data_IF_320074201404
#
_entry.id   IF_320074201404
#
_cell.length_a   1.000
_cell.length_b   1.000
_cell.length_c   1.000
_cell.angle_alpha   90.00
_cell.angle_beta   90.00
_cell.angle_gamma   90.00
#
_symmetry.space_group_name_H-M   'P 1'
#
loop_
_entity.id
_entity.type
_entity.pdbx_description
1 polymer ?
#
# COMPACT_ATOMS: atom_id res chain seq x y z
N UNK A 1 16.19 -14.86 -12.45
CA UNK A 1 14.78 -14.20 -13.38
C UNK A 1 14.11 -13.49 -11.74
N UNK A 2 13.92 -12.22 -12.00
CA UNK A 2 13.09 -11.80 -11.13
C UNK A 2 11.46 -12.63 -10.39
N UNK A 3 11.09 -12.82 -10.01
CA UNK A 3 9.21 -13.57 -9.90
C UNK A 3 8.64 -12.55 -10.24
N UNK A 4 7.47 -12.93 -10.89
CA UNK A 4 6.26 -12.17 -11.27
C UNK A 4 5.24 -12.63 -10.33
N UNK A 5 4.04 -11.76 -9.43
CA UNK A 5 3.08 -11.71 -9.04
C UNK A 5 1.84 -11.06 -9.88
N UNK A 6 0.63 -11.66 -9.65
CA UNK A 6 -0.36 -10.74 -10.90
C UNK A 6 -1.75 -10.24 -9.56
N UNK A 7 -2.38 -9.32 -9.77
CA UNK A 7 -3.39 -9.15 -9.16
C UNK A 7 -4.08 -8.23 -9.54
N UNK A 8 -4.95 -7.56 -9.11
CA UNK A 8 -6.13 -6.72 -9.54
C UNK A 8 -7.27 -6.04 -8.62
N UNK A 9 -7.93 -5.48 -9.58
CA UNK A 9 -9.68 -5.35 -8.54
C UNK A 9 -10.70 -6.02 -8.19
N UNK A 10 -11.93 -6.01 -7.84
CA UNK A 10 -12.30 -7.15 -7.25
C UNK A 10 -13.30 -7.66 -8.72
N UNK A 11 -13.89 -7.19 -9.71
CA UNK A 11 -14.30 -7.34 -10.77
C UNK A 11 -13.18 -8.04 -11.54
N UNK A 12 -12.04 -7.35 -11.65
CA UNK A 12 -10.91 -8.15 -12.38
C UNK A 12 -10.78 -7.40 -13.45
N UNK A 13 -11.71 -6.38 -13.56
CA UNK A 13 -11.35 -5.13 -14.62
C UNK A 13 -10.48 -4.59 -15.37
N UNK A 14 -9.67 -4.32 -13.67
CA UNK A 14 -8.16 -3.97 -13.92
C UNK A 14 -7.10 -5.30 -13.24
N UNK A 15 -6.17 -5.49 -13.80
CA UNK A 15 -4.96 -6.37 -13.98
C UNK A 15 -3.81 -5.61 -13.35
N UNK A 16 -2.98 -5.88 -12.34
CA UNK A 16 -1.82 -5.67 -12.08
C UNK A 16 -0.80 -6.56 -12.28
N UNK A 17 1.01 -6.21 -12.26
CA UNK A 17 1.56 -7.46 -12.05
C UNK A 17 2.72 -6.92 -11.37
N UNK A 18 3.06 -7.31 -10.76
CA UNK A 18 4.46 -6.88 -9.34
C UNK A 18 5.97 -7.46 -9.67
N UNK A 19 6.94 -7.60 -10.09
CA UNK A 19 7.99 -8.01 -10.65
C UNK A 19 9.14 -7.82 -9.58
N UNK A 20 10.09 -8.78 -8.95
CA UNK A 20 10.75 -8.85 -7.77
C UNK A 20 10.59 -8.70 -6.45
N UNK A 21 11.14 -8.05 -5.27
CA UNK A 21 10.79 -7.97 -4.59
C UNK A 21 10.47 -6.48 -4.10
N UNK A 22 9.39 -6.49 -2.76
CA UNK A 22 8.90 -5.27 -2.23
C UNK A 22 9.98 -4.29 -1.72
N UNK A 23 10.42 -3.14 -1.44
CA UNK A 23 11.13 -2.31 -0.82
C UNK A 23 10.76 -2.67 0.78
N UNK A 24 8.96 -2.47 1.27
CA UNK A 24 9.14 -2.42 2.41
C UNK A 24 7.12 -3.25 2.41
N UNK A 25 6.82 -4.34 3.10
CA UNK A 25 5.95 -4.40 3.88
C UNK A 25 5.45 -3.94 4.99
N UNK A 26 4.02 -3.56 5.35
CA UNK A 26 3.78 -3.10 6.68
C UNK A 26 2.39 -3.04 6.49
N UNK A 27 1.86 -2.51 7.79
CA UNK A 27 0.32 -1.70 7.90
C UNK A 27 0.60 -0.39 8.23
N UNK A 28 -0.48 0.06 7.75
CA UNK A 28 -0.75 1.95 7.95
C UNK A 28 -1.89 1.99 8.78
N UNK A 29 -1.66 2.77 9.93
CA UNK A 29 -2.97 3.13 10.52
C UNK A 29 -3.17 4.26 10.48
N UNK A 30 -3.21 5.28 9.74
CA UNK A 30 -3.34 6.24 9.31
C UNK A 30 -4.68 6.63 9.00
N UNK A 31 -5.38 8.19 9.51
CA UNK A 31 -6.51 7.77 9.37
C UNK A 31 -6.73 8.51 7.85
N UNK A 32 -6.03 8.79 7.03
CA UNK A 32 -6.32 8.61 5.68
C UNK A 32 -6.57 7.32 5.03
N UNK A 33 -5.90 6.31 5.27
CA UNK A 33 -5.77 4.91 4.63
C UNK A 33 -7.09 4.75 5.15
N UNK A 34 -7.19 4.54 6.76
CA UNK A 34 -8.85 3.76 7.38
C UNK A 34 -10.07 4.72 7.12
N UNK A 35 -10.13 5.86 6.37
CA UNK A 35 -10.88 6.47 5.74
C UNK A 35 -11.11 5.89 4.31
N UNK A 36 -10.62 6.40 4.06
CA UNK A 36 -10.22 5.80 1.99
C UNK A 36 -10.41 4.23 2.09
N UNK A 37 -10.09 3.84 2.28
CA UNK A 37 -10.33 2.13 2.85
C UNK A 37 -11.46 1.29 3.25
N UNK A 38 -12.67 2.58 3.89
CA UNK A 38 -13.30 2.07 5.14
C UNK A 38 -12.89 0.63 5.98
N UNK A 39 -11.36 0.47 6.55
CA UNK A 39 -10.77 -0.65 6.71
C UNK A 39 -10.46 0.03 7.85
N UNK A 40 -10.48 -0.65 9.54
CA UNK A 40 -9.46 -0.73 10.80
C UNK A 40 -7.84 -0.80 10.60
N UNK A 41 -7.63 -0.87 9.38
CA UNK A 41 -5.89 -1.05 9.14
C UNK A 41 -5.85 -1.34 7.53
N UNK A 42 -4.97 -0.43 7.09
CA UNK A 42 -4.66 -1.09 5.54
C UNK A 42 -3.03 -1.80 5.47
N UNK A 43 -2.92 -2.64 5.24
CA UNK A 43 -1.87 -3.29 4.70
C UNK A 43 -1.15 -3.33 3.24
N UNK A 44 0.33 -2.86 3.19
CA UNK A 44 0.56 -2.29 1.85
C UNK A 44 2.31 -3.55 1.73
N UNK A 45 2.64 -2.63 0.33
CA UNK A 45 4.21 -3.10 -0.08
C UNK A 45 3.97 -2.39 -1.14
N UNK A 46 5.62 -1.79 -0.86
CA UNK A 46 6.31 -0.18 -1.24
C UNK A 46 7.33 -0.72 -2.62
N UNK A 47 7.30 -0.97 -3.49
CA UNK A 47 7.38 -0.68 -4.88
C UNK A 47 8.36 0.29 -5.57
N UNK A 48 9.50 -0.06 -6.00
CA UNK A 48 9.82 0.84 -6.76
C UNK A 48 8.91 1.05 -8.38
N UNK A 49 8.63 2.02 -8.82
CA UNK A 49 7.59 2.23 -9.51
C UNK A 49 7.85 1.41 -10.80
N UNK A 50 9.08 0.98 -11.57
CA UNK A 50 9.12 0.34 -12.88
C UNK A 50 8.88 -1.32 -12.33
N UNK A 51 8.97 -1.71 -11.29
CA UNK A 51 8.52 -2.93 -10.96
C UNK A 51 6.75 -3.32 -11.06
N UNK A 52 6.29 -2.38 -11.16
CA UNK A 52 5.19 -2.88 -11.16
C UNK A 52 4.04 -1.91 -12.61
N UNK A 53 3.36 -2.97 -13.23
CA UNK A 53 2.71 -2.53 -14.37
C UNK A 53 0.98 -2.83 -14.46
N UNK A 54 0.62 -2.27 -14.92
CA UNK A 54 -1.20 -2.64 -15.10
C UNK A 54 -1.20 -3.19 -16.40
N UNK A 55 -1.28 -4.28 -16.24
CA UNK A 55 -1.29 -5.06 -17.72
C UNK A 55 -2.90 -4.95 -18.59
N UNK A 56 -4.32 -4.84 -18.04
CA UNK A 56 -5.33 -4.88 -18.43
C UNK A 56 -5.92 -3.29 -17.77
N UNK A 57 -6.97 -3.00 -18.31
CA UNK A 57 -7.95 -2.26 -17.95
C UNK A 57 -7.10 -0.83 -17.85
N UNK A 58 -6.29 -0.55 -17.98
CA UNK A 58 -5.68 0.96 -17.80
C UNK A 58 -7.07 1.70 -17.94
N UNK A 59 -7.91 1.92 -18.99
CA UNK A 59 -8.80 2.66 -19.02
C UNK A 59 -10.24 2.89 -17.57
N UNK A 60 -10.25 1.63 -16.95
CA UNK A 60 -10.91 1.84 -15.82
C UNK A 60 -10.05 2.49 -14.60
N UNK A 61 -8.86 2.70 -14.15
CA UNK A 61 -7.96 2.61 -13.00
C UNK A 61 -8.27 4.19 -13.34
N UNK A 62 -9.42 4.72 -12.25
CA UNK A 62 -9.34 5.55 -11.97
C UNK A 62 -8.21 6.34 -10.81
N UNK A 63 -8.02 7.77 -10.72
CA UNK A 63 -7.03 8.15 -10.01
C UNK A 63 -7.53 9.42 -9.14
N UNK A 64 -7.59 9.33 -8.10
CA UNK A 64 -7.67 10.43 -6.91
C UNK A 64 -6.49 10.96 -6.21
N UNK A 65 -5.86 12.37 -6.39
CA UNK A 65 -5.10 13.06 -5.80
C UNK A 65 -5.33 12.68 -4.22
N UNK A 66 -4.99 12.45 -3.46
CA UNK A 66 -5.30 12.20 -1.74
C UNK A 66 -4.03 13.51 -1.23
N UNK A 67 -3.25 13.56 -1.63
CA UNK A 67 -2.00 14.68 -1.03
C UNK A 67 -1.03 15.25 -1.81
N UNK A 68 -0.41 15.85 -1.97
CA UNK A 68 0.38 16.32 -3.17
C UNK A 68 1.67 15.63 -3.48
N UNK A 69 1.57 14.06 -2.64
CA UNK A 69 2.58 13.29 -2.71
C UNK A 69 2.17 11.96 -3.04
N UNK A 70 0.69 12.02 -3.00
CA UNK A 70 0.35 10.28 -3.11
C UNK A 70 -1.11 10.89 -3.98
N UNK A 71 -1.15 10.14 -5.15
CA UNK A 71 -2.63 9.30 -6.28
C UNK A 71 -2.95 8.54 -5.76
N UNK A 72 -4.19 8.02 -5.39
CA UNK A 72 -4.67 6.90 -4.86
C UNK A 72 -5.61 5.86 -6.46
N UNK A 73 -5.03 4.90 -6.91
CA UNK A 73 -5.85 4.29 -7.88
C UNK A 73 -6.66 3.30 -7.38
N UNK A 74 -7.93 3.02 -7.95
CA UNK A 74 -8.91 2.18 -8.08
C UNK A 74 -9.93 2.51 -8.80
N UNK A 75 -10.57 0.83 -9.00
CA UNK A 75 -11.45 0.64 -10.19
C UNK A 75 -12.53 1.49 -10.49
N UNK A 76 -12.74 2.15 -11.53
CA UNK A 76 -13.86 2.78 -11.61
C UNK A 76 -15.09 2.05 -12.12
N UNK A 77 -15.06 0.56 -12.19
CA UNK A 77 -16.19 -0.35 -12.41
C UNK A 77 -16.58 -0.98 -11.01
N UNK A 78 -15.83 -1.27 -9.99
CA UNK A 78 -16.28 -2.20 -9.11
C UNK A 78 -15.89 -1.23 -7.93
N UNK A 79 -14.79 -0.02 -7.64
CA UNK A 79 -14.53 0.77 -6.57
C UNK A 79 -13.41 -0.08 -6.20
N UNK A 80 -12.80 -0.79 -6.09
CA UNK A 80 -12.08 -1.79 -5.63
C UNK A 80 -10.50 -0.95 -5.51
N UNK A 81 -10.11 -0.88 -4.35
CA UNK A 81 -8.64 -0.04 -4.35
C UNK A 81 -7.40 -1.23 -4.72
N UNK A 82 -6.15 -0.10 -5.64
CA UNK A 82 -5.42 -1.25 -5.91
C UNK A 82 -4.23 -0.42 -5.30
N UNK A 83 -3.74 0.36 -6.04
CA UNK A 83 -2.61 0.91 -5.54
C UNK A 83 -2.30 2.61 -5.09
N UNK A 84 -1.59 3.22 -4.60
CA UNK A 84 -1.13 4.33 -3.83
C UNK A 84 0.27 4.87 -4.96
N UNK A 85 0.14 5.32 -5.74
CA UNK A 85 1.70 5.99 -6.27
C UNK A 85 1.67 7.49 -5.51
N UNK A 86 3.33 7.04 -5.59
CA UNK A 86 4.17 8.37 -4.99
C UNK A 86 4.69 8.98 -6.17
N UNK A 87 4.30 9.81 -6.86
CA UNK A 87 4.98 9.81 -8.43
C UNK A 87 6.43 10.46 -7.87
N UNK A 88 6.48 11.56 -7.28
CA UNK A 88 7.53 12.51 -6.64
C UNK A 88 8.99 11.54 -6.51
N UNK A 89 8.32 10.48 -5.50
CA UNK A 89 9.51 9.90 -5.07
C UNK A 89 9.75 8.05 -5.83
N UNK A 90 8.82 8.33 -7.08
CA UNK A 90 9.42 7.41 -8.38
C UNK A 90 8.74 5.86 -7.33
N UNK A 91 7.83 5.47 -6.51
CA UNK A 91 7.35 4.51 -5.86
C UNK A 91 5.94 4.38 -5.80
N UNK A 92 5.32 2.86 -5.76
CA UNK A 92 3.95 2.48 -5.74
C UNK A 92 3.91 1.76 -4.61
N UNK A 93 2.55 1.83 -4.08
CA UNK A 93 2.65 0.92 -3.20
C UNK A 93 1.33 -0.11 -3.52
N UNK A 94 1.35 -1.09 -3.58
CA UNK A 94 0.20 -1.95 -3.96
C UNK A 94 0.10 -2.66 -2.63
N UNK A 95 -1.71 -2.36 -2.80
CA UNK A 95 -2.63 -2.63 -1.84
C UNK A 95 -2.36 -4.54 -1.24
N UNK A 96 -2.18 -5.49 -0.33
CA UNK A 96 -1.68 -6.52 -0.28
C UNK A 96 -3.00 -7.48 -0.46
N UNK A 97 -4.31 -6.98 -0.29
CA UNK A 97 -5.39 -7.35 -0.71
C UNK A 97 -5.47 -7.58 -2.44
N UNK A 98 -4.86 -6.97 -2.65
CA UNK A 98 -4.91 -6.88 -4.39
C UNK A 98 -3.90 -7.69 -5.35
N UNK A 99 -3.42 -7.92 -4.49
CA UNK A 99 -2.01 -9.27 -5.11
C UNK A 99 -2.71 -10.77 -4.64
N UNK A 100 -2.24 -11.77 -5.94
CA UNK A 100 -2.47 -12.96 -5.84
C UNK A 100 -1.56 -13.72 -5.02
N UNK A 101 -1.52 -14.81 -4.35
CA UNK A 101 -0.90 -15.24 -3.67
C UNK A 101 0.77 -14.55 -3.25
N UNK A 102 0.34 -13.51 -3.44
CA UNK A 102 1.79 -12.89 -2.61
C UNK A 102 2.41 -13.16 -0.96
N UNK A 103 3.43 -13.65 -0.73
CA UNK A 103 3.80 -13.87 0.46
C UNK A 103 3.78 -12.57 1.23
N UNK A 104 2.65 -11.86 1.71
CA UNK A 104 2.39 -11.01 2.74
C UNK A 104 3.58 -11.29 3.69
N UNK A 105 4.85 -10.75 4.22
CA UNK A 105 5.57 -10.22 5.51
C UNK A 105 5.51 -9.11 6.17
N UNK A 106 4.85 -8.99 6.79
CA UNK A 106 4.75 -7.55 7.13
C UNK A 106 6.35 -7.27 8.28
N UNK A 107 6.77 -6.25 8.28
CA UNK A 107 7.87 -6.08 9.26
C UNK A 107 8.16 -4.65 9.88
N UNK A 108 6.48 -4.09 10.10
CA UNK A 108 6.18 -2.69 10.72
C UNK A 108 5.20 -1.97 10.44
N UNK A 109 4.99 -1.67 11.93
CA UNK A 109 3.25 -0.47 11.60
C UNK A 109 3.66 0.91 11.74
N UNK A 110 3.02 1.39 10.77
CA UNK A 110 3.69 2.75 10.21
C UNK A 110 2.23 3.63 11.10
N UNK A 111 2.21 5.14 11.36
CA UNK A 111 1.06 5.88 12.13
C UNK A 111 0.53 5.20 13.34
N UNK A 112 1.17 4.44 13.95
CA UNK A 112 0.23 3.69 14.75
C UNK A 112 -0.69 4.56 15.92
N UNK A 113 0.25 5.98 15.96
CA UNK A 113 -0.54 6.61 17.01
C UNK A 113 -1.80 7.10 16.87
N UNK A 114 -2.16 6.66 15.29
CA UNK A 114 -3.35 6.78 15.12
C UNK A 114 -4.29 5.67 14.98
N UNK A 115 -3.45 4.44 15.64
CA UNK A 115 -4.82 3.13 15.96
C UNK A 115 -5.56 2.81 16.12
N UNK A 116 -6.51 2.29 15.38
CA UNK A 116 -7.71 1.71 16.47
C UNK A 116 -7.91 0.14 16.64
N UNK A 117 -7.18 -0.26 16.03
CA UNK A 117 -6.89 -1.31 15.99
C UNK A 117 -5.65 -2.44 16.64
N UNK A 118 -5.41 -1.81 17.84
CA UNK A 118 -4.00 -2.34 17.91
C UNK A 118 -3.63 -3.76 18.03
N UNK A 119 -2.56 -4.04 17.81
CA UNK A 119 -2.02 -5.43 17.37
C UNK A 119 -0.84 -5.79 18.17
N UNK A 120 -0.81 -6.61 18.31
CA UNK A 120 0.43 -7.29 19.41
C UNK A 120 1.15 -8.56 18.71
N UNK A 121 1.89 -7.99 18.00
CA UNK A 121 3.04 -8.90 16.77
C UNK A 121 4.40 -8.86 17.33
N UNK A 122 4.64 -8.06 18.19
CA UNK A 122 6.36 -8.14 17.99
C UNK A 122 6.78 -7.37 17.14
N UNK A 123 5.88 -6.63 15.96
CA UNK A 123 6.51 -5.85 14.87
C UNK A 123 6.86 -4.54 15.50
N UNK A 124 8.02 -3.59 15.40
CA UNK A 124 7.86 -2.30 15.32
C UNK A 124 6.75 -1.59 14.96
N UNK A 125 6.20 -0.84 16.24
CA UNK A 125 5.23 0.37 16.33
C UNK A 125 6.05 2.20 15.95
N UNK A 126 6.00 2.28 14.69
CA UNK A 126 6.03 3.41 14.47
C UNK A 126 5.30 4.33 14.83
N UNK A 127 5.48 5.68 15.61
CA UNK A 127 4.58 6.76 15.52
C UNK A 127 4.02 7.33 14.93
N UNK A 128 4.99 7.83 13.71
CA UNK A 128 4.52 8.08 12.42
C UNK A 128 5.17 7.42 10.96
N UNK A 129 6.54 8.02 10.88
CA UNK A 129 7.12 7.68 9.90
C UNK A 129 8.58 7.28 10.39
N UNK A 130 9.83 6.45 9.60
CA UNK A 130 11.11 6.29 9.79
C UNK A 130 11.19 7.64 9.35
N UNK A 131 12.58 8.16 10.32
CA UNK A 131 13.43 9.50 10.23
C UNK A 131 14.02 9.73 8.96
N UNK A 132 14.41 8.46 8.15
CA UNK A 132 15.11 8.40 6.77
C UNK A 132 13.95 9.06 5.63
N UNK A 133 12.63 9.09 5.71
CA UNK A 133 11.72 9.90 5.35
C UNK A 133 10.63 10.70 6.18
N UNK A 134 11.33 11.53 6.99
CA UNK A 134 11.01 12.79 7.34
C UNK A 134 9.89 12.50 8.58
N UNK A 135 10.08 11.36 8.82
CA UNK A 135 9.81 10.79 10.28
C UNK A 135 10.28 11.41 11.23
N UNK A 136 9.18 11.32 12.92
CA UNK A 136 9.81 11.35 13.92
C UNK A 136 10.76 10.05 14.34
N UNK A 137 10.78 9.01 13.63
CA UNK A 137 11.81 7.97 14.05
C UNK A 137 10.95 7.18 15.38
N UNK A 138 10.07 8.10 15.95
CA UNK A 138 10.16 7.31 17.45
C UNK A 138 9.03 6.00 17.24
N UNK A 139 9.47 5.20 17.91
CA UNK A 139 8.27 3.69 18.35
C UNK A 139 7.49 3.98 19.52
N UNK A 140 6.62 3.11 19.41
CA UNK A 140 5.61 2.75 20.51
C UNK A 140 5.39 1.62 21.02
N UNK A 141 4.86 1.62 22.43
CA UNK A 141 5.00 -0.26 22.53
C UNK A 141 3.90 -0.51 21.99
N UNK A 142 4.09 -2.21 22.20
CA UNK A 142 3.31 -3.02 21.94
C UNK A 142 1.83 -2.99 22.00
#
# INVERSE_FOLDING_TARGET
MPETHTGGCYCEAVAIEVRGEPLEMGYCHCDNCRRYSAAPVSAFTLWNKENVSVTKGEEFLGRFKSSDISERGYCTKCGGHIIVEHPTLGLMDVRIGALRNFPFKPKVHLNYAETILPIKDGLPKLKDFPAEIGGSGETLPD
#
